data_IF_549927600636
#
_entry.id   IF_549927600636
#
_cell.length_a   1.000
_cell.length_b   1.000
_cell.length_c   1.000
_cell.angle_alpha   90.00
_cell.angle_beta   90.00
_cell.angle_gamma   90.00
#
_symmetry.space_group_name_H-M   'P 1'
#
loop_
_entity.id
_entity.type
_entity.pdbx_description
1 polymer ?
#
# COMPACT_ATOMS: atom_id res chain seq x y z
N UNK A 1 18.53 9.91 -14.51
CA UNK A 1 18.30 9.51 -13.31
C UNK A 1 16.75 10.14 -13.72
N UNK A 2 16.32 8.66 -13.71
CA UNK A 2 14.41 8.59 -13.72
C UNK A 2 14.43 8.75 -12.43
N UNK A 3 13.30 9.41 -12.12
CA UNK A 3 12.06 9.22 -10.98
C UNK A 3 11.00 8.56 -11.34
N UNK A 4 11.69 7.11 -11.04
CA UNK A 4 10.22 5.48 -10.79
C UNK A 4 9.23 5.98 -9.97
N UNK A 5 8.31 7.06 -10.15
CA UNK A 5 6.93 6.77 -9.50
C UNK A 5 6.48 5.21 -9.79
N UNK A 6 6.09 4.58 -9.19
CA UNK A 6 5.82 2.91 -9.95
C UNK A 6 5.32 2.16 -8.54
N UNK A 7 4.07 2.41 -7.90
CA UNK A 7 3.22 1.60 -6.98
C UNK A 7 3.72 -0.19 -7.13
N UNK A 8 4.49 -0.77 -6.67
CA UNK A 8 4.61 -2.12 -6.62
C UNK A 8 3.29 -2.58 -6.00
N UNK A 9 2.48 -3.71 -6.96
CA UNK A 9 1.66 -4.50 -6.22
C UNK A 9 1.98 -5.56 -5.69
N UNK A 10 2.28 -6.78 -4.59
CA UNK A 10 2.55 -7.41 -4.61
C UNK A 10 1.43 -8.41 -4.14
N UNK A 11 0.95 -9.24 -5.07
CA UNK A 11 -0.46 -10.64 -5.51
C UNK A 11 0.06 -11.73 -4.57
N UNK A 12 -0.80 -12.63 -4.05
CA UNK A 12 -0.16 -13.82 -3.62
C UNK A 12 -0.82 -14.38 -2.11
N UNK A 13 -1.19 -15.55 -1.70
CA UNK A 13 -1.86 -15.88 -0.98
C UNK A 13 -0.72 -16.04 0.69
N UNK A 14 -1.44 -15.90 1.57
CA UNK A 14 -1.04 -15.69 3.27
C UNK A 14 -0.36 -16.63 2.97
N UNK A 15 0.91 -16.56 3.55
CA UNK A 15 2.32 -17.46 4.00
C UNK A 15 3.05 -17.46 2.51
N UNK A 16 3.16 -16.95 1.59
CA UNK A 16 4.30 -16.86 0.59
C UNK A 16 5.63 -15.68 0.54
N UNK A 17 5.65 -15.48 1.45
CA UNK A 17 7.31 -14.78 1.88
C UNK A 17 6.83 -13.31 1.12
N UNK A 18 5.91 -12.56 0.75
CA UNK A 18 5.71 -11.65 0.62
C UNK A 18 6.31 -10.40 1.59
N UNK A 19 6.06 -10.42 3.10
CA UNK A 19 6.27 -9.93 3.86
C UNK A 19 7.53 -9.87 4.39
N UNK A 20 8.23 -10.93 3.72
CA UNK A 20 10.01 -11.17 4.42
C UNK A 20 10.89 -10.84 2.90
N UNK A 21 10.54 -10.50 1.56
CA UNK A 21 10.57 -10.14 0.27
C UNK A 21 10.67 -8.26 0.88
N UNK A 22 9.81 -7.82 1.28
CA UNK A 22 9.29 -6.45 1.30
C UNK A 22 10.00 -6.17 2.53
N UNK A 23 10.56 -6.94 3.89
CA UNK A 23 11.28 -6.70 4.95
C UNK A 23 12.60 -6.60 4.41
N UNK A 24 12.97 -7.23 3.38
CA UNK A 24 14.52 -7.43 2.77
C UNK A 24 14.56 -6.18 1.56
N UNK A 25 13.87 -6.00 0.75
CA UNK A 25 13.83 -4.97 -0.19
C UNK A 25 13.72 -3.70 0.17
N UNK A 26 12.90 -3.62 1.69
CA UNK A 26 12.39 -2.35 1.79
C UNK A 26 12.61 -1.96 3.75
N UNK A 27 13.97 -2.16 4.27
CA UNK A 27 13.68 -2.92 5.81
C UNK A 27 13.35 -1.36 6.20
N UNK A 28 13.54 -0.15 5.59
CA UNK A 28 13.25 1.10 6.51
C UNK A 28 11.68 1.65 6.22
N UNK A 29 11.00 0.92 5.37
CA UNK A 29 9.44 0.86 5.02
C UNK A 29 8.53 1.47 6.61
N UNK A 30 7.48 2.14 6.57
CA UNK A 30 6.44 2.60 7.18
C UNK A 30 5.24 1.50 6.87
N UNK A 31 5.26 0.66 7.69
CA UNK A 31 3.91 -0.60 7.36
C UNK A 31 2.97 -0.08 8.25
N UNK A 32 1.81 -0.83 7.36
CA UNK A 32 0.22 -0.49 7.82
C UNK A 32 -0.25 -1.75 7.08
N UNK A 33 -0.25 -3.05 8.68
CA UNK A 33 -0.94 -4.36 8.44
C UNK A 33 -2.39 -4.22 8.85
N UNK A 34 -3.49 -4.33 7.48
CA UNK A 34 -4.65 -4.58 7.91
C UNK A 34 -5.24 -5.68 8.52
N UNK A 35 -4.61 -6.39 8.62
CA UNK A 35 -5.15 -7.65 9.55
C UNK A 35 -4.83 -7.66 11.09
N UNK A 36 -4.34 -6.31 11.55
CA UNK A 36 -4.16 -6.17 12.99
C UNK A 36 -5.59 -5.59 13.16
N UNK A 37 -6.57 -6.17 14.41
CA UNK A 37 -7.98 -5.13 14.71
C UNK A 37 -7.40 -3.89 15.11
N UNK A 38 -6.31 -3.57 15.79
CA UNK A 38 -6.19 -2.12 16.27
C UNK A 38 -6.26 -1.33 14.72
N UNK A 39 -5.13 -1.67 14.20
CA UNK A 39 -4.53 -0.88 12.38
C UNK A 39 -5.95 -0.62 12.00
N UNK A 40 -6.79 -1.53 11.67
CA UNK A 40 -7.71 -1.70 10.99
C UNK A 40 -8.91 -1.00 11.54
N UNK A 41 -9.08 -0.91 12.83
CA UNK A 41 -10.21 -0.07 13.55
C UNK A 41 -9.64 1.33 13.47
N UNK A 42 -8.60 1.71 13.81
CA UNK A 42 -8.19 3.34 13.82
C UNK A 42 -8.20 3.73 12.51
N UNK A 43 -7.95 3.21 11.26
CA UNK A 43 -7.94 3.88 9.45
C UNK A 43 -9.48 3.45 9.13
N UNK A 44 -10.26 2.55 9.83
CA UNK A 44 -11.15 2.56 9.33
C UNK A 44 -12.30 3.54 9.94
N UNK A 45 -11.92 3.74 11.29
CA UNK A 45 -12.99 5.15 11.50
C UNK A 45 -12.50 6.79 11.15
N UNK A 46 -11.09 6.73 10.53
CA UNK A 46 -11.26 7.69 10.00
C UNK A 46 -9.44 7.68 9.27
N UNK A 47 -9.45 6.96 7.65
CA UNK A 47 -9.10 6.83 6.57
C UNK A 47 -7.64 7.93 6.19
N UNK A 48 -8.78 9.06 6.28
CA UNK A 48 -6.97 10.11 6.43
C UNK A 48 -5.84 9.94 7.69
N UNK A 49 -6.13 9.21 8.77
CA UNK A 49 -4.93 9.14 9.44
C UNK A 49 -3.63 8.43 8.88
N UNK A 50 -4.07 7.80 7.68
CA UNK A 50 -3.16 7.28 6.85
C UNK A 50 -2.27 9.00 6.29
N UNK A 51 -2.67 9.44 5.61
CA UNK A 51 -1.71 10.78 5.55
C UNK A 51 -0.86 11.32 7.16
N UNK A 52 -1.47 11.58 8.36
CA UNK A 52 -1.13 11.59 9.02
C UNK A 52 0.10 10.58 9.57
N UNK A 53 0.22 9.38 9.17
CA UNK A 53 1.25 8.79 9.52
C UNK A 53 2.46 8.59 8.96
N UNK A 54 2.29 9.02 7.37
CA UNK A 54 2.83 9.72 6.36
C UNK A 54 3.69 10.56 6.71
N UNK A 55 3.28 11.61 7.03
CA UNK A 55 3.44 13.11 7.01
C UNK A 55 4.42 13.51 8.43
N UNK A 56 4.23 12.08 9.07
CA UNK A 56 5.13 12.03 10.84
C UNK A 56 6.17 11.45 10.25
N UNK A 57 6.21 10.16 9.22
CA UNK A 57 7.59 9.56 8.64
C UNK A 57 7.78 10.40 7.49
N UNK A 58 8.30 11.43 7.42
CA UNK A 58 9.12 12.35 6.19
C UNK A 58 10.21 11.42 5.42
N UNK A 59 11.19 10.87 6.15
CA UNK A 59 12.12 10.15 5.39
C UNK A 59 11.82 8.79 5.22
N UNK A 60 11.08 8.34 5.59
CA UNK A 60 10.14 6.96 4.92
C UNK A 60 9.75 6.92 3.94
N UNK A 61 10.56 6.55 2.69
CA UNK A 61 10.63 6.90 0.84
C UNK A 61 9.01 5.51 0.99
N UNK A 62 9.62 4.35 1.62
CA UNK A 62 8.37 3.49 1.17
C UNK A 62 7.34 2.92 2.11
N UNK A 63 6.29 3.05 1.92
CA UNK A 63 4.85 2.98 2.67
C UNK A 63 4.33 1.45 1.90
N UNK A 64 4.47 0.89 2.70
CA UNK A 64 3.79 -0.60 2.84
C UNK A 64 2.55 -0.55 3.22
N UNK A 65 1.51 -1.04 2.70
CA UNK A 65 0.44 -1.19 3.18
C UNK A 65 -0.49 -2.66 2.80
N UNK A 66 -0.50 -3.71 4.19
CA UNK A 66 -0.80 -5.28 3.84
C UNK A 66 -2.57 -5.36 3.42
N UNK A 67 -3.14 -6.45 2.94
CA UNK A 67 -4.45 -6.79 3.00
C UNK A 67 -5.57 -5.27 2.54
N UNK A 68 -4.81 -4.83 2.17
CA UNK A 68 -5.65 -3.43 1.40
C UNK A 68 -7.17 -3.64 1.07
N UNK A 69 -7.78 -4.55 0.19
CA UNK A 69 -8.82 -5.95 0.16
C UNK A 69 -9.77 -5.31 1.52
N UNK A 70 -9.06 -5.44 2.94
CA UNK A 70 -9.78 -5.51 4.41
C UNK A 70 -10.75 -3.95 4.50
N UNK A 71 -9.71 -2.85 3.47
CA UNK A 71 -10.15 -1.09 3.33
C UNK A 71 -9.87 -0.38 2.39
N UNK A 72 -10.56 -1.33 1.21
CA UNK A 72 -10.67 -0.36 0.19
C UNK A 72 -10.72 0.99 0.22
N UNK A 73 -11.44 2.11 1.06
CA UNK A 73 -11.38 3.32 1.22
C UNK A 73 -10.57 3.62 1.42
N UNK A 74 -9.24 3.12 2.02
CA UNK A 74 -8.00 3.99 1.72
C UNK A 74 -7.29 3.87 0.75
N UNK A 75 -7.40 3.62 -0.79
CA UNK A 75 -7.29 4.02 -2.29
C UNK A 75 -7.12 5.63 -2.31
N UNK A 76 -8.57 5.66 -1.53
CA UNK A 76 -8.88 6.91 -2.03
C UNK A 76 -7.36 8.09 -1.52
N UNK A 77 -7.32 7.64 -0.28
CA UNK A 77 -5.84 8.64 0.71
C UNK A 77 -4.68 8.22 -0.37
N UNK A 78 -4.73 7.27 -0.43
CA UNK A 78 -3.37 6.86 -1.22
C UNK A 78 -3.30 7.64 -2.16
N UNK A 79 -4.43 7.50 -3.34
CA UNK A 79 -4.41 8.47 -4.68
C UNK A 79 -3.84 9.87 -4.18
N UNK A 80 -5.04 10.06 -3.38
CA UNK A 80 -4.20 11.59 -3.21
C UNK A 80 -2.88 12.17 -3.13
N UNK A 81 -1.88 11.16 -2.04
CA UNK A 81 -0.96 10.96 -1.45
C UNK A 81 0.11 11.27 -2.79
N UNK A 82 -0.20 10.25 -3.17
CA UNK A 82 0.69 10.04 -5.00
C UNK A 82 0.26 11.39 -5.75
N UNK A 83 -0.80 12.15 -5.91
CA UNK A 83 -0.93 12.70 -6.72
C UNK A 83 -0.21 14.65 -6.25
N UNK A 84 -0.42 14.41 -5.06
CA UNK A 84 0.62 15.49 -4.42
C UNK A 84 2.05 15.06 -4.32
N UNK A 85 2.36 14.23 -5.02
CA UNK A 85 3.91 14.37 -5.45
C UNK A 85 4.66 14.28 -4.23
N UNK A 86 4.34 13.82 -2.77
CA UNK A 86 5.23 13.81 -1.99
C UNK A 86 6.51 13.07 -1.49
N UNK A 87 6.81 12.30 -3.26
CA UNK A 87 7.93 11.62 -2.85
C UNK A 87 8.01 10.23 -2.42
N UNK A 88 6.58 9.81 -1.85
CA UNK A 88 6.79 8.35 -1.14
C UNK A 88 6.38 7.53 -2.43
N UNK A 89 6.83 6.10 -2.05
CA UNK A 89 6.19 5.07 -2.94
C UNK A 89 5.64 4.18 -1.80
N UNK A 90 4.20 3.73 -2.46
CA UNK A 90 2.74 3.35 -2.02
C UNK A 90 3.22 1.62 -2.85
N UNK A 91 3.62 0.61 -1.97
CA UNK A 91 3.45 -1.06 -2.08
C UNK A 91 2.36 -1.43 -1.41
N UNK A 92 1.24 -1.89 -2.36
CA UNK A 92 0.12 -2.22 -1.64
C UNK A 92 0.19 -4.13 -1.85
N UNK A 93 -0.72 -4.78 -0.78
CA UNK A 93 -0.61 -6.62 -0.74
C UNK A 93 -1.83 -6.64 -0.55
N UNK A 94 -2.10 -7.65 -1.21
CA UNK A 94 -3.84 -8.40 -0.92
C UNK A 94 -3.66 -9.81 -1.19
N UNK A 95 -4.25 -10.84 -0.31
CA UNK A 95 -4.43 -12.11 -0.83
C UNK A 95 -5.51 -12.62 -1.88
N UNK A 96 -5.88 -11.74 -2.50
CA UNK A 96 -6.87 -11.95 -3.47
C UNK A 96 -6.87 -10.46 -4.58
N UNK A 97 -6.29 -10.86 -5.77
CA UNK A 97 -6.11 -9.76 -7.00
C UNK A 97 -7.67 -9.71 -7.11
N UNK A 98 -8.40 -10.41 -7.37
CA UNK A 98 -9.86 -10.51 -7.82
C UNK A 98 -10.93 -9.67 -6.93
N UNK A 99 -10.34 -9.58 -5.49
CA UNK A 99 -11.44 -8.80 -4.86
C UNK A 99 -10.83 -6.98 -5.02
N UNK A 100 -9.79 -7.11 -5.47
CA UNK A 100 -9.28 -5.91 -5.49
C UNK A 100 -9.32 -5.12 -6.63
N UNK A 101 -9.29 -5.98 -7.57
CA UNK A 101 -9.85 -5.26 -9.28
C UNK A 101 -11.10 -5.26 -9.17
N UNK A 102 -12.31 -5.44 -8.37
CA UNK A 102 -13.73 -5.47 -8.51
C UNK A 102 -14.17 -4.13 -7.55
N UNK A 103 -13.02 -3.40 -6.62
CA UNK A 103 -13.68 -2.62 -5.70
C UNK A 103 -12.93 -1.19 -5.87
N UNK A 104 -12.54 -1.01 -7.50
CA UNK A 104 -12.75 0.86 -7.49
C UNK A 104 -11.33 0.29 -7.97
N UNK A 105 -10.60 -0.32 -8.33
CA UNK A 105 -8.93 -0.64 -8.97
C UNK A 105 -8.69 -0.19 -10.25
N UNK A 106 -8.94 0.39 -11.03
CA UNK A 106 -8.22 1.50 -11.79
C UNK A 106 -6.89 2.02 -11.14
N UNK A 107 -6.23 0.83 -11.23
CA UNK A 107 -5.00 1.16 -10.17
C UNK A 107 -4.39 2.81 -10.70
N UNK A 108 -4.81 3.39 -10.17
CA UNK A 108 -3.82 4.76 -10.20
C UNK A 108 -3.64 5.37 -11.78
N UNK A 109 -4.92 4.97 -12.52
CA UNK A 109 -4.64 5.84 -13.47
C UNK A 109 -3.46 4.86 -14.80
N UNK A 110 -3.24 3.80 -14.13
CA UNK A 110 -2.28 2.91 -15.03
C UNK A 110 -0.88 3.12 -14.72
N UNK A 111 -0.48 3.65 -13.80
CA UNK A 111 0.54 3.92 -12.80
C UNK A 111 1.31 2.94 -11.96
N UNK A 112 0.00 2.26 -11.90
CA UNK A 112 0.95 0.86 -11.04
C UNK A 112 1.51 -0.23 -11.87
N UNK A 113 2.48 -0.86 -11.41
CA UNK A 113 3.09 -1.98 -11.55
C UNK A 113 2.78 -3.35 -10.86
N UNK A 114 2.08 -4.10 -12.06
CA UNK A 114 1.79 -5.30 -11.32
C UNK A 114 2.90 -6.19 -10.49
N UNK A 115 3.29 -6.98 -9.67
CA UNK A 115 3.84 -7.91 -9.44
C UNK A 115 2.92 -8.94 -8.84
N UNK A 116 3.30 -10.33 -9.50
CA UNK A 116 2.91 -11.29 -9.06
C UNK A 116 3.94 -11.95 -8.67
N UNK A 117 4.00 -12.60 -7.10
CA UNK A 117 4.98 -13.66 -6.86
C UNK A 117 3.95 -15.15 -6.48
N UNK A 118 4.76 -15.92 -7.20
CA UNK A 118 3.83 -17.14 -7.14
C UNK A 118 4.69 -18.09 -5.83
#
# INVERSE_FOLDING_TARGET
MRPQMCGKWVLGPRGTGKTLWCNHEFPNALRIDLLDPATLRQLSARPERLRELVDANPRTKQIFIDEIQKLPELLEVVHLLIEKKTGHQFVLTGSSARKLRRGGVNLLGGRAAERHLH
#
